data_IF_044605913021
#
_entry.id   IF_044605913021
#
_cell.length_a   1.000
_cell.length_b   1.000
_cell.length_c   1.000
_cell.angle_alpha   90.00
_cell.angle_beta   90.00
_cell.angle_gamma   90.00
#
_symmetry.space_group_name_H-M   'P 1'
#
loop_
_entity.id
_entity.type
_entity.pdbx_description
1 polymer ?
#
# COMPACT_ATOMS: atom_id res chain seq x y z
N UNK A 1 -1.27 -23.63 -2.30
CA UNK A 1 -0.38 -22.75 -3.59
C UNK A 1 -1.11 -21.92 -3.66
N UNK A 2 -0.14 -20.28 -3.88
CA UNK A 2 -1.08 -18.87 -4.06
C UNK A 2 -1.78 -18.89 -5.35
N UNK A 3 -3.18 -18.25 -5.68
CA UNK A 3 -3.93 -18.23 -6.81
C UNK A 3 -3.68 -16.98 -7.34
N UNK A 4 -3.81 -16.92 -8.72
CA UNK A 4 -2.82 -15.63 -9.20
C UNK A 4 -3.79 -15.70 -10.92
N UNK A 5 -4.71 -14.65 -10.76
CA UNK A 5 -5.92 -14.30 -12.30
C UNK A 5 -5.68 -13.84 -12.77
N UNK A 6 -5.41 -13.64 -14.28
CA UNK A 6 -5.00 -12.40 -15.41
C UNK A 6 -6.54 -12.53 -15.71
N UNK A 7 -7.40 -11.74 -16.28
CA UNK A 7 -8.27 -11.25 -17.10
C UNK A 7 -8.16 -10.02 -18.15
N UNK A 8 -8.51 -10.49 -19.23
CA UNK A 8 -9.01 -9.74 -20.54
C UNK A 8 -9.80 -8.66 -20.51
N UNK A 9 -9.63 -7.42 -20.73
CA UNK A 9 -11.02 -6.57 -20.00
C UNK A 9 -10.77 -5.72 -21.52
N UNK A 10 -10.42 -5.99 -22.23
CA UNK A 10 -10.83 -4.89 -23.79
C UNK A 10 -12.55 -5.21 -24.24
N UNK A 11 -13.17 -6.13 -23.78
CA UNK A 11 -14.56 -6.78 -24.19
C UNK A 11 -15.12 -5.80 -23.16
N UNK A 12 -15.37 -6.22 -22.10
CA UNK A 12 -15.84 -6.34 -21.03
C UNK A 12 -15.30 -5.65 -19.25
N UNK A 13 -14.96 -4.93 -18.41
CA UNK A 13 -14.55 -4.84 -17.63
C UNK A 13 -15.34 -5.43 -16.15
N UNK A 14 -16.75 -5.82 -16.75
CA UNK A 14 -17.50 -6.83 -15.67
C UNK A 14 -17.32 -8.17 -15.70
N UNK A 15 -17.52 -8.90 -17.18
CA UNK A 15 -16.79 -10.05 -17.14
C UNK A 15 -15.52 -10.35 -17.00
N UNK A 16 -14.41 -9.05 -16.93
CA UNK A 16 -13.12 -9.67 -16.41
C UNK A 16 -13.23 -9.99 -14.75
N UNK A 17 -13.87 -9.14 -14.25
CA UNK A 17 -14.26 -8.83 -12.72
C UNK A 17 -14.64 -10.33 -12.66
N UNK A 18 -15.85 -10.80 -12.87
CA UNK A 18 -16.29 -12.28 -12.75
C UNK A 18 -15.07 -13.16 -13.14
N UNK A 19 -14.29 -13.33 -13.93
CA UNK A 19 -13.25 -14.18 -14.06
C UNK A 19 -12.32 -14.09 -13.36
N UNK A 20 -12.19 -12.61 -12.75
CA UNK A 20 -11.24 -12.69 -11.48
C UNK A 20 -11.45 -13.56 -10.17
N UNK A 21 -12.94 -13.51 -10.03
CA UNK A 21 -13.61 -13.83 -8.76
C UNK A 21 -14.05 -15.15 -8.93
N UNK A 22 -13.74 -15.61 -10.17
CA UNK A 22 -14.14 -17.44 -10.43
C UNK A 22 -13.56 -18.56 -9.79
N UNK A 23 -11.85 -18.07 -9.65
CA UNK A 23 -11.01 -18.96 -8.87
C UNK A 23 -11.48 -19.13 -7.56
N UNK A 24 -11.88 -18.12 -6.52
CA UNK A 24 -12.33 -17.59 -5.29
C UNK A 24 -14.01 -18.09 -5.25
N UNK A 25 -14.54 -19.16 -5.93
CA UNK A 25 -15.89 -19.21 -6.02
C UNK A 25 -16.66 -18.12 -5.82
N UNK A 26 -16.57 -16.76 -6.42
CA UNK A 26 -17.08 -15.67 -6.89
C UNK A 26 -17.10 -14.79 -5.34
N UNK A 27 -17.03 -13.57 -5.93
CA UNK A 27 -16.75 -12.37 -5.27
C UNK A 27 -17.62 -12.39 -3.64
N UNK A 28 -18.33 -13.21 -3.24
CA UNK A 28 -19.14 -13.17 -1.94
C UNK A 28 -18.09 -14.11 -1.34
N UNK A 29 -17.81 -15.31 -1.68
CA UNK A 29 -16.86 -16.27 -0.79
C UNK A 29 -15.51 -15.24 -0.82
N UNK A 30 -15.25 -14.86 -2.12
CA UNK A 30 -13.73 -13.75 -1.97
C UNK A 30 -13.56 -12.96 -0.98
N UNK A 31 -14.52 -11.94 -0.67
CA UNK A 31 -15.02 -11.03 0.10
C UNK A 31 -15.71 -11.02 1.05
N UNK A 32 -15.53 -10.31 2.53
CA UNK A 32 -16.02 -10.57 3.29
C UNK A 32 -17.85 -9.55 3.76
N UNK A 33 -18.68 -10.69 3.51
CA UNK A 33 -19.80 -9.61 3.69
C UNK A 33 -20.51 -9.70 5.18
N UNK A 34 -19.80 -9.21 6.19
CA UNK A 34 -19.63 -9.28 7.37
C UNK A 34 -20.36 -7.92 7.69
N UNK A 35 -21.55 -7.61 7.49
CA UNK A 35 -22.15 -6.46 7.93
C UNK A 35 -21.05 -4.60 8.40
N UNK A 36 -19.94 -5.01 7.79
CA UNK A 36 -18.98 -4.03 7.45
C UNK A 36 -18.78 -3.07 6.38
N UNK A 37 -17.90 -2.52 6.03
CA UNK A 37 -17.53 -1.79 5.46
C UNK A 37 -16.47 -2.23 4.41
N UNK A 38 -16.72 -2.34 3.50
CA UNK A 38 -15.45 -2.97 2.16
C UNK A 38 -15.01 -1.57 2.11
N UNK A 39 -13.63 -1.75 2.17
CA UNK A 39 -12.81 -0.67 1.87
C UNK A 39 -12.23 -1.14 0.54
N UNK A 40 -11.81 -0.24 -0.67
CA UNK A 40 -11.26 -0.27 -1.62
C UNK A 40 -9.77 0.41 -2.10
N UNK A 41 -8.60 0.00 -1.96
CA UNK A 41 -7.89 0.95 -2.04
C UNK A 41 -7.44 0.85 -3.79
N UNK A 42 -7.02 2.03 -3.97
CA UNK A 42 -6.45 2.20 -5.66
C UNK A 42 -5.52 2.84 -5.91
N UNK A 43 -4.60 2.86 -6.99
CA UNK A 43 -3.47 3.50 -6.72
C UNK A 43 -3.88 4.75 -7.44
N UNK A 44 -3.20 6.18 -6.58
CA UNK A 44 -3.74 7.49 -7.18
C UNK A 44 -2.33 8.04 -6.76
N UNK A 45 -1.45 8.06 -7.81
CA UNK A 45 -0.25 9.14 -7.26
C UNK A 45 -0.33 10.88 -8.04
N UNK A 46 -0.93 10.53 -9.02
CA UNK A 46 -0.82 12.03 -9.31
C UNK A 46 -2.07 11.95 -10.15
N UNK A 47 -2.97 13.28 -10.49
CA UNK A 47 -4.14 13.48 -11.72
C UNK A 47 -3.62 13.84 -13.28
N UNK A 48 -2.13 13.21 -13.40
CA UNK A 48 -1.52 12.72 -14.97
C UNK A 48 -2.17 11.99 -15.45
N UNK A 49 -2.24 11.61 -16.54
CA UNK A 49 -2.67 10.52 -17.21
C UNK A 49 -1.71 9.60 -16.97
N UNK A 50 -2.07 7.94 -17.05
CA UNK A 50 -1.27 7.04 -16.44
C UNK A 50 -0.90 7.04 -15.03
N UNK A 51 -0.87 7.93 -14.07
CA UNK A 51 -0.55 7.93 -13.20
C UNK A 51 -1.09 7.75 -12.00
N UNK A 52 -2.60 7.38 -12.10
CA UNK A 52 -3.40 6.36 -11.71
C UNK A 52 -4.76 5.35 -12.24
N UNK A 53 -5.10 4.38 -11.13
CA UNK A 53 -5.89 3.78 -11.93
C UNK A 53 -6.88 4.52 -12.88
N UNK A 54 -7.15 3.77 -13.77
CA UNK A 54 -8.38 4.05 -15.09
C UNK A 54 -9.73 4.13 -14.00
N UNK A 55 -10.23 5.39 -14.17
CA UNK A 55 -11.74 5.91 -13.50
C UNK A 55 -12.60 4.94 -13.82
N UNK A 56 -12.05 4.43 -14.85
CA UNK A 56 -13.37 3.21 -15.93
C UNK A 56 -13.32 1.80 -14.84
N UNK A 57 -12.22 1.52 -14.45
CA UNK A 57 -11.74 0.73 -13.59
C UNK A 57 -12.47 0.35 -12.10
N UNK A 58 -12.19 1.49 -11.59
CA UNK A 58 -12.73 2.30 -10.25
C UNK A 58 -14.46 1.72 -10.81
N UNK A 59 -14.71 2.34 -11.38
CA UNK A 59 -16.47 2.74 -11.31
C UNK A 59 -17.19 1.48 -11.95
N UNK A 60 -16.40 0.41 -12.77
CA UNK A 60 -16.80 -0.77 -13.05
C UNK A 60 -16.89 -1.89 -11.58
N UNK A 61 -15.90 -1.80 -10.79
CA UNK A 61 -15.62 -2.35 -9.56
C UNK A 61 -16.83 -2.27 -8.65
N UNK A 62 -16.93 -0.76 -8.60
CA UNK A 62 -18.04 -0.22 -7.54
C UNK A 62 -19.24 -0.95 -7.90
N UNK A 63 -19.35 -0.86 -9.48
CA UNK A 63 -20.84 -1.50 -10.05
C UNK A 63 -20.80 -2.72 -9.71
N UNK A 64 -19.93 -3.31 -10.01
CA UNK A 64 -20.24 -5.02 -10.23
C UNK A 64 -20.02 -5.31 -8.27
N UNK A 65 -19.56 -4.70 -7.56
CA UNK A 65 -19.97 -4.81 -5.95
C UNK A 65 -21.41 -4.37 -5.97
N UNK A 66 -21.82 -3.65 -5.99
CA UNK A 66 -23.35 -2.89 -6.06
C UNK A 66 -23.78 -4.21 -6.10
N UNK A 67 -23.95 -4.67 -7.67
CA UNK A 67 -24.96 -5.61 -8.07
C UNK A 67 -24.62 -7.10 -7.17
N UNK A 68 -23.35 -7.33 -6.56
CA UNK A 68 -23.15 -8.60 -5.92
C UNK A 68 -23.50 -8.19 -4.27
N UNK A 69 -24.38 -7.15 -3.98
CA UNK A 69 -25.05 -6.60 -2.81
C UNK A 69 -24.37 -6.11 -1.52
N UNK A 70 -23.11 -5.40 -2.03
CA UNK A 70 -22.54 -5.01 -1.17
C UNK A 70 -22.85 -3.18 -0.90
N UNK A 71 -23.24 -2.75 0.06
CA UNK A 71 -23.79 -1.68 0.45
C UNK A 71 -22.94 -1.03 1.32
N UNK A 72 -22.06 -0.70 1.62
CA UNK A 72 -21.03 -0.25 2.57
C UNK A 72 -19.73 -0.18 1.77
N UNK A 73 -19.52 0.80 1.11
CA UNK A 73 -18.08 0.78 -0.06
C UNK A 73 -17.32 2.15 0.95
N UNK A 74 -16.22 1.81 0.86
CA UNK A 74 -15.47 3.05 0.92
C UNK A 74 -14.19 3.22 -0.02
N UNK A 75 -13.97 3.86 -0.78
CA UNK A 75 -12.75 3.97 -1.47
C UNK A 75 -11.58 4.87 -0.86
N UNK A 76 -10.38 4.59 -0.44
CA UNK A 76 -9.01 4.78 -0.04
C UNK A 76 -8.33 5.29 -0.40
N UNK A 77 -7.48 6.30 -0.44
CA UNK A 77 -5.69 6.92 -0.78
C UNK A 77 -5.20 7.41 -0.25
N UNK A 78 -3.88 7.44 0.18
CA UNK A 78 -3.09 8.39 0.28
C UNK A 78 -1.97 8.94 -0.87
N UNK A 79 -2.25 9.94 -1.70
CA UNK A 79 -1.45 10.40 -3.11
C UNK A 79 0.04 10.82 -2.38
N UNK A 80 0.81 10.15 -3.11
CA UNK A 80 2.34 10.59 -3.12
C UNK A 80 2.68 11.82 -4.07
N UNK A 81 4.14 12.35 -3.92
CA UNK A 81 4.85 13.36 -5.19
C UNK A 81 4.09 14.60 -4.16
N UNK A 82 3.57 14.81 -2.95
CA UNK A 82 3.11 16.14 -2.30
C UNK A 82 1.84 16.92 -3.04
N UNK A 83 1.28 15.45 -3.38
CA UNK A 83 -0.28 16.09 -3.76
C UNK A 83 -1.45 15.77 -2.73
N UNK A 84 -2.42 16.21 -2.80
CA UNK A 84 -3.40 16.27 -1.96
C UNK A 84 -4.52 15.00 -2.38
N UNK A 85 -5.03 14.44 -1.95
CA UNK A 85 -5.62 13.09 -2.22
C UNK A 85 -6.99 13.75 -2.92
N UNK A 86 -7.43 14.41 -2.18
CA UNK A 86 -8.79 15.02 -2.13
C UNK A 86 -8.47 15.85 -3.78
N UNK A 87 -7.68 16.43 -3.51
CA UNK A 87 -6.96 16.90 -5.31
C UNK A 87 -7.49 16.32 -6.76
N UNK A 88 -6.82 15.18 -6.08
CA UNK A 88 -6.62 14.31 -7.20
C UNK A 88 -7.85 13.49 -7.47
N UNK A 89 -8.27 12.97 -6.38
CA UNK A 89 -9.81 12.67 -6.46
C UNK A 89 -11.04 13.42 -7.12
N UNK A 90 -10.45 14.73 -7.05
CA UNK A 90 -11.64 16.00 -7.48
C UNK A 90 -11.17 16.09 -9.45
N UNK A 91 -9.98 15.99 -9.81
CA UNK A 91 -9.20 15.95 -11.13
C UNK A 91 -9.72 14.93 -11.94
N UNK A 92 -9.37 13.49 -11.65
CA UNK A 92 -9.61 12.19 -12.02
C UNK A 92 -10.90 11.97 -11.87
N UNK A 93 -12.26 12.65 -11.36
CA UNK A 93 -13.50 12.36 -11.42
C UNK A 93 -14.13 10.76 -10.10
N UNK A 94 -13.06 10.59 -9.63
CA UNK A 94 -13.19 9.59 -8.38
C UNK A 94 -14.50 9.89 -7.51
N UNK A 95 -14.18 10.97 -7.06
CA UNK A 95 -15.67 12.10 -6.18
C UNK A 95 -16.54 11.97 -6.72
N UNK A 96 -16.80 12.05 -7.91
CA UNK A 96 -18.13 11.74 -8.93
C UNK A 96 -18.79 10.21 -8.70
N UNK A 97 -17.58 9.32 -9.03
CA UNK A 97 -17.89 7.70 -9.12
C UNK A 97 -18.17 7.21 -7.56
N UNK A 98 -17.65 7.78 -6.53
CA UNK A 98 -17.53 7.77 -5.65
C UNK A 98 -19.53 8.00 -4.78
N UNK A 99 -19.45 8.95 -5.71
CA UNK A 99 -20.66 9.66 -5.36
C UNK A 99 -22.23 8.58 -5.89
N UNK A 100 -21.73 8.64 -7.06
CA UNK A 100 -22.84 7.88 -7.83
C UNK A 100 -23.23 6.54 -7.57
N UNK A 101 -22.32 5.47 -6.94
CA UNK A 101 -22.08 4.45 -6.07
C UNK A 101 -22.53 4.44 -4.58
N UNK A 102 -22.72 5.65 -3.76
CA UNK A 102 -23.01 5.87 -2.09
C UNK A 102 -21.66 5.05 -1.75
N UNK A 103 -20.31 5.25 -2.63
CA UNK A 103 -18.91 4.52 -1.52
C UNK A 103 -18.31 6.22 -1.09
N UNK A 104 -18.28 5.80 0.10
CA UNK A 104 -17.25 6.93 1.19
C UNK A 104 -15.86 7.03 0.51
N UNK A 105 -15.45 8.51 0.04
CA UNK A 105 -14.16 8.72 -0.01
C UNK A 105 -13.52 8.74 1.17
N UNK A 106 -11.92 8.18 1.76
CA UNK A 106 -11.60 7.91 2.49
C UNK A 106 -10.11 8.88 1.98
N UNK A 107 -9.77 9.75 2.65
CA UNK A 107 -8.25 10.58 2.50
C UNK A 107 -7.58 10.31 3.79
N UNK A 108 -6.60 9.33 3.43
CA UNK A 108 -5.53 8.99 4.32
C UNK A 108 -4.44 9.82 4.76
N UNK A 109 -4.23 11.01 3.99
CA UNK A 109 -3.04 12.11 4.67
C UNK A 109 -4.12 12.78 5.00
N UNK A 110 -5.37 12.87 5.23
CA UNK A 110 -6.37 13.92 6.49
C UNK A 110 -6.69 13.67 7.77
N UNK A 111 -6.14 11.78 7.74
CA UNK A 111 -7.20 11.06 8.75
C UNK A 111 -5.45 11.18 10.03
N UNK A 112 -5.98 10.97 11.46
CA UNK A 112 -5.62 10.82 12.35
C UNK A 112 -4.82 9.67 12.15
N UNK A 113 -3.06 9.66 12.22
CA UNK A 113 -2.40 8.45 12.31
C UNK A 113 -1.83 7.95 13.79
N UNK A 114 -1.94 6.52 13.52
CA UNK A 114 -1.58 5.89 14.53
C UNK A 114 -0.22 5.03 14.46
N UNK A 115 0.70 4.86 15.71
CA UNK A 115 2.38 4.48 15.45
C UNK A 115 1.30 2.86 15.46
N UNK A 116 1.78 2.05 14.29
CA UNK A 116 1.92 0.34 14.25
C UNK A 116 3.05 0.06 14.72
N UNK A 117 3.30 -0.90 15.54
CA UNK A 117 4.43 -1.68 15.16
C UNK A 117 4.49 -3.21 13.84
N UNK A 118 4.80 -2.92 13.21
CA UNK A 118 4.60 -4.20 12.76
C UNK A 118 5.88 -4.94 12.97
N UNK A 119 5.48 -6.39 12.85
CA UNK A 119 6.73 -7.24 13.26
C UNK A 119 7.92 -7.28 12.64
N UNK A 120 8.80 -6.13 13.21
CA UNK A 120 9.94 -5.88 13.36
C UNK A 120 10.30 -4.44 14.37
N UNK A 121 11.73 -4.10 14.64
CA UNK A 121 11.84 -3.32 15.57
C UNK A 121 11.11 -1.95 15.24
N UNK A 122 11.03 -0.79 16.69
CA UNK A 122 10.61 0.35 16.13
C UNK A 122 10.79 1.30 15.16
N UNK A 123 9.48 1.95 14.79
CA UNK A 123 10.18 2.82 13.58
C UNK A 123 10.45 3.92 13.55
N UNK A 124 10.53 4.49 14.90
CA UNK A 124 10.77 5.53 14.77
C UNK A 124 12.88 5.89 15.30
N UNK A 125 12.93 5.67 14.26
CA UNK A 125 14.69 5.75 13.64
C UNK A 125 14.66 6.35 12.35
N UNK A 126 15.99 7.11 12.35
CA UNK A 126 16.76 7.54 11.38
C UNK A 126 17.63 6.51 10.95
N UNK A 127 17.81 6.36 9.60
CA UNK A 127 18.72 5.34 8.99
C UNK A 127 19.57 6.43 8.46
N UNK A 128 20.70 6.19 8.26
CA UNK A 128 21.76 6.68 7.22
C UNK A 128 22.72 6.26 6.81
N UNK A 129 23.50 6.72 5.70
CA UNK A 129 25.11 5.91 5.23
C UNK A 129 25.65 6.61 4.40
N UNK A 130 26.60 6.43 4.17
CA UNK A 130 27.46 6.91 2.33
C UNK A 130 27.03 6.04 1.81
N UNK A 131 26.25 4.56 1.35
CA UNK A 131 25.95 3.67 0.32
C UNK A 131 24.14 4.16 0.89
N UNK A 132 23.69 4.07 -0.68
CA UNK A 132 21.89 4.33 -0.86
C UNK A 132 22.04 3.24 -0.70
N UNK A 133 22.46 2.02 -1.43
CA UNK A 133 21.83 0.55 -1.21
C UNK A 133 21.54 -0.42 0.55
N UNK A 134 23.11 0.75 0.62
CA UNK A 134 23.24 -0.75 2.55
C UNK A 134 21.91 0.35 3.41
N UNK A 135 21.45 1.32 2.90
CA UNK A 135 20.35 2.10 3.54
C UNK A 135 19.20 1.68 3.62
N UNK A 136 19.18 1.19 2.19
CA UNK A 136 17.82 0.76 1.70
C UNK A 136 17.38 -0.87 2.48
N UNK A 137 18.76 -1.15 2.72
CA UNK A 137 18.79 -2.92 3.06
C UNK A 137 17.98 -2.84 4.65
N UNK A 138 18.76 -1.88 4.97
CA UNK A 138 18.51 -1.88 6.62
C UNK A 138 17.23 -1.41 6.75
N UNK A 139 16.61 -0.55 5.87
CA UNK A 139 15.36 0.01 6.24
C UNK A 139 14.34 -1.37 5.60
N UNK A 140 14.79 -2.22 4.79
CA UNK A 140 13.74 -3.36 4.36
C UNK A 140 13.83 -4.28 5.80
N UNK A 141 15.06 -4.28 6.03
CA UNK A 141 15.06 -5.30 7.12
C UNK A 141 14.43 -4.93 8.39
N UNK A 142 14.27 -3.73 8.99
CA UNK A 142 13.62 -2.90 9.94
C UNK A 142 11.92 -3.36 9.67
N UNK A 143 11.58 -3.46 8.52
CA UNK A 143 10.28 -3.67 8.05
C UNK A 143 10.23 -5.44 7.75
N UNK A 144 11.43 -6.07 7.79
CA UNK A 144 10.95 -7.34 8.35
C UNK A 144 11.47 -8.24 7.14
N UNK A 145 12.03 -7.70 5.91
CA UNK A 145 12.46 -8.53 5.21
C UNK A 145 13.78 -8.43 4.85
N UNK A 146 14.52 -9.55 4.11
CA UNK A 146 15.69 -9.75 3.87
C UNK A 146 16.09 -9.42 2.18
N UNK A 147 17.11 -9.12 1.90
CA UNK A 147 17.92 -8.71 0.99
C UNK A 147 16.99 -9.34 0.08
N UNK A 148 17.49 -10.72 -0.01
CA UNK A 148 16.34 -11.61 -1.29
C UNK A 148 15.13 -11.74 -1.33
N UNK A 149 14.24 -11.03 -0.29
CA UNK A 149 13.15 -10.90 -0.01
C UNK A 149 12.21 -9.70 -1.13
N UNK A 150 13.30 -8.58 -1.52
CA UNK A 150 13.07 -7.52 -2.15
C UNK A 150 14.05 -7.51 -3.60
N UNK A 151 13.16 -7.63 -4.44
CA UNK A 151 13.76 -7.94 -5.56
C UNK A 151 14.28 -7.17 -6.43
N UNK A 152 14.84 -5.44 -6.26
CA UNK A 152 15.33 -4.71 -6.87
C UNK A 152 16.27 -4.39 -6.32
N UNK A 153 16.38 -4.36 -5.00
CA UNK A 153 17.64 -4.42 -3.79
C UNK A 153 18.58 -5.48 -3.93
N UNK A 154 18.06 -6.57 -4.64
CA UNK A 154 18.69 -7.98 -4.97
C UNK A 154 19.55 -7.30 -5.74
N UNK A 155 18.56 -7.39 -6.78
CA UNK A 155 19.41 -6.84 -8.38
C UNK A 155 20.23 -5.67 -8.48
N UNK A 156 20.04 -5.06 -8.10
CA UNK A 156 21.35 -3.77 -7.12
C UNK A 156 22.46 -4.05 -6.54
N UNK A 157 22.44 -5.16 -5.81
CA UNK A 157 23.79 -5.89 -4.80
C UNK A 157 24.08 -6.58 -5.77
N UNK A 158 23.34 -7.47 -6.68
CA UNK A 158 23.91 -7.84 -7.72
C UNK A 158 24.95 -7.20 -8.70
N UNK A 159 24.31 -5.79 -9.08
CA UNK A 159 25.21 -4.90 -10.03
C UNK A 159 26.20 -4.53 -9.63
N UNK A 160 25.98 -4.47 -8.28
CA UNK A 160 27.22 -3.55 -7.76
C UNK A 160 26.87 -1.96 -7.21
N UNK A 161 25.98 -1.69 -6.98
CA UNK A 161 25.61 -0.65 -6.97
C UNK A 161 25.65 -0.10 -5.73
N UNK A 162 26.06 -0.72 -4.70
CA UNK A 162 26.18 -0.49 -3.78
C UNK A 162 27.24 -1.61 -3.01
N UNK A 163 27.81 -1.23 -1.73
CA UNK A 163 28.39 -2.04 -0.77
C UNK A 163 27.67 -2.86 -0.04
N UNK A 164 26.10 -2.76 0.10
CA UNK A 164 24.88 -3.31 1.01
C UNK A 164 24.73 -5.19 0.32
N UNK A 165 25.68 -5.76 -0.61
CA UNK A 165 25.78 -6.93 -0.98
C UNK A 165 27.13 -7.50 -0.63
N UNK A 166 27.84 -7.16 0.39
CA UNK A 166 29.05 -8.18 0.69
C UNK A 166 29.07 -8.26 2.38
N UNK A 167 28.20 -9.68 2.23
CA UNK A 167 27.94 -10.17 2.96
C UNK A 167 26.84 -10.22 4.74
N UNK A 168 25.91 -10.92 5.02
CA UNK A 168 24.94 -10.74 6.20
C UNK A 168 25.96 -10.10 7.30
N UNK A 169 25.31 -9.15 7.52
CA UNK A 169 25.97 -8.25 8.61
C UNK A 169 25.80 -8.83 9.56
N UNK A 170 26.41 -9.73 10.55
CA UNK A 170 25.96 -9.79 11.75
C UNK A 170 25.70 -8.15 12.38
N UNK A 171 24.91 -8.56 12.70
CA UNK A 171 24.37 -7.11 12.74
C UNK A 171 24.85 -6.40 13.82
N UNK A 172 25.65 -5.43 13.51
CA UNK A 172 26.66 -4.49 14.30
C UNK A 172 26.42 -3.28 14.28
N UNK A 173 25.01 -2.98 13.96
CA UNK A 173 25.06 -1.04 13.95
C UNK A 173 24.54 -0.53 15.28
N UNK A 174 25.59 0.31 14.97
CA UNK A 174 25.94 1.43 16.57
C UNK A 174 24.55 1.99 16.51
N UNK A 175 24.10 1.59 17.42
CA UNK A 175 22.79 2.84 17.73
C UNK A 175 23.58 3.57 18.88
N UNK A 176 23.50 5.14 18.57
CA UNK A 176 24.48 5.98 19.54
C UNK A 176 23.10 5.55 21.13
N UNK A 177 24.12 5.87 22.18
CA UNK A 177 22.84 5.28 23.18
C UNK A 177 21.64 6.38 23.53
N UNK A 178 20.76 5.91 23.54
CA UNK A 178 19.43 6.83 23.70
C UNK A 178 19.90 7.67 25.15
N UNK A 179 20.45 8.84 25.08
CA UNK A 179 20.15 9.66 26.30
C UNK A 179 19.52 9.37 27.75
N UNK A 180 19.05 8.55 27.96
CA UNK A 180 17.99 8.31 29.23
C UNK A 180 17.93 10.05 29.83
N UNK A 181 16.39 11.00 29.04
CA UNK A 181 16.15 11.43 29.88
C UNK A 181 15.40 11.19 31.29
N UNK A 182 16.39 11.44 32.29
CA UNK A 182 15.75 11.62 33.61
C UNK A 182 15.12 10.67 34.54
N UNK A 183 15.34 9.31 35.05
CA UNK A 183 14.47 8.83 35.75
C UNK A 183 15.26 8.83 36.84
N UNK A 184 14.75 9.93 38.20
CA UNK A 184 15.30 10.29 39.33
C UNK A 184 15.20 11.79 40.16
N UNK A 185 13.67 11.21 41.23
CA UNK A 185 13.99 11.89 42.09
C UNK A 185 13.58 12.85 42.51
N UNK A 186 12.72 12.80 43.33
CA UNK A 186 12.56 13.69 44.71
C UNK A 186 12.25 15.19 45.21
N UNK A 187 10.79 15.12 45.81
CA UNK A 187 10.06 16.19 46.69
C UNK A 187 9.23 16.81 45.67
#
# INVERSE_FOLDING_TARGET
>A
MTTVVIADTSRSLKDSLDKIFAPFSGVREALPDRGGTLYIKHSGIHFTPHTHTDPRALEALLSYLRDHGYRRLAVMESCTGGNFTRLVFKVTGYDRICHRYGARPVYLDEGPTVEVRLEGEEMNILIGGADTLAVDVVGAKVLGYDLREVEHLRLCAEAGLGEGARGTPSASWRCSPTTTAGAGGGR
#
